data_IF_807871232072
#
_entry.id   IF_807871232072
#
_cell.length_a   1.000
_cell.length_b   1.000
_cell.length_c   1.000
_cell.angle_alpha   90.00
_cell.angle_beta   90.00
_cell.angle_gamma   90.00
#
_symmetry.space_group_name_H-M   'P 1'
#
loop_
_entity.id
_entity.type
_entity.pdbx_description
1 polymer ?
#
# COMPACT_ATOMS: atom_id res chain seq x y z
N UNK A 1 -10.66 -0.19 -3.74
CA UNK A 1 -10.85 -1.49 -3.40
C UNK A 1 -11.12 -2.42 -4.99
N UNK A 2 -10.36 -2.36 -5.93
CA UNK A 2 -10.28 -3.33 -6.71
C UNK A 2 -8.94 -4.18 -6.71
N UNK A 3 -7.42 -3.56 -5.82
CA UNK A 3 -6.47 -4.52 -6.55
C UNK A 3 -6.55 -5.92 -5.88
N UNK A 4 -7.42 -6.23 -5.10
CA UNK A 4 -7.91 -7.70 -4.23
C UNK A 4 -8.37 -8.44 -5.28
N UNK A 5 -9.36 -8.24 -6.27
CA UNK A 5 -9.79 -9.07 -7.16
C UNK A 5 -9.16 -9.40 -8.63
N UNK A 6 -8.27 -8.35 -8.95
CA UNK A 6 -7.17 -8.39 -10.37
C UNK A 6 -6.23 -9.36 -9.53
N UNK A 7 -5.56 -9.41 -8.10
CA UNK A 7 -4.48 -10.25 -7.41
C UNK A 7 -5.17 -11.63 -7.47
N UNK A 8 -6.01 -12.02 -6.61
CA UNK A 8 -7.04 -13.35 -7.32
C UNK A 8 -6.18 -14.38 -7.66
N UNK A 9 -6.51 -13.82 -9.05
CA UNK A 9 -5.95 -15.09 -10.50
C UNK A 9 -4.46 -15.31 -10.07
N UNK A 10 -3.87 -15.01 -9.26
CA UNK A 10 -2.26 -14.54 -9.12
C UNK A 10 -2.14 -15.64 -7.75
N UNK A 11 -3.19 -15.69 -7.01
CA UNK A 11 -2.87 -16.37 -5.93
C UNK A 11 -3.92 -17.77 -6.09
N UNK A 12 -4.03 -18.01 -6.98
CA UNK A 12 -5.39 -19.23 -6.85
C UNK A 12 -4.14 -20.22 -7.89
N UNK A 13 -3.88 -21.31 -6.60
CA UNK A 13 -3.04 -22.11 -7.60
C UNK A 13 -3.48 -23.57 -7.55
N UNK A 14 -3.34 -23.76 -8.88
CA UNK A 14 -4.05 -25.40 -9.30
C UNK A 14 -3.06 -26.87 -9.17
N UNK A 15 -3.62 -27.69 -8.15
CA UNK A 15 -2.36 -28.53 -7.97
C UNK A 15 -2.96 -29.69 -8.88
N UNK A 16 -4.01 -29.79 -9.74
CA UNK A 16 -4.51 -30.62 -11.16
C UNK A 16 -5.99 -29.84 -11.43
N UNK A 17 -6.34 -28.40 -11.06
CA UNK A 17 -7.42 -27.91 -11.03
C UNK A 17 -8.65 -27.69 -9.72
N UNK A 18 -7.68 -28.59 -8.52
CA UNK A 18 -8.36 -28.38 -7.20
C UNK A 18 -7.50 -26.45 -6.65
N UNK A 19 -8.38 -25.84 -6.95
CA UNK A 19 -8.37 -24.77 -7.01
C UNK A 19 -7.90 -23.75 -5.09
N UNK A 20 -6.79 -23.77 -4.86
CA UNK A 20 -6.52 -23.24 -3.79
C UNK A 20 -6.02 -21.86 -3.42
N UNK A 21 -6.14 -20.73 -2.38
CA UNK A 21 -5.76 -19.97 -1.95
C UNK A 21 -4.62 -19.58 -1.14
N UNK A 22 -3.01 -18.95 -2.25
CA UNK A 22 -2.21 -19.17 -1.34
C UNK A 22 -1.62 -18.02 -0.50
N UNK A 23 -2.12 -18.17 0.88
CA UNK A 23 -2.81 -17.41 1.63
C UNK A 23 -1.76 -16.68 2.48
N UNK A 24 -0.41 -17.25 2.35
CA UNK A 24 1.33 -17.46 2.65
C UNK A 24 1.91 -15.57 1.44
N UNK A 25 1.14 -16.34 0.42
CA UNK A 25 0.81 -14.45 -0.82
C UNK A 25 0.16 -13.55 -0.73
N UNK A 26 -0.50 -13.62 -0.04
CA UNK A 26 -1.65 -12.66 0.17
C UNK A 26 -0.88 -11.42 0.99
N UNK A 27 -1.26 -11.62 2.14
CA UNK A 27 -1.08 -10.44 3.06
C UNK A 27 0.54 -10.18 4.20
N UNK A 28 1.03 -9.17 3.69
CA UNK A 28 2.36 -9.06 4.52
C UNK A 28 1.53 -7.92 5.31
N UNK A 29 2.22 -7.87 7.10
CA UNK A 29 1.46 -7.28 7.60
C UNK A 29 2.93 -5.83 7.63
N UNK A 30 2.02 -4.61 7.80
CA UNK A 30 3.17 -3.71 7.80
C UNK A 30 3.54 -3.00 9.73
N UNK A 31 3.07 -4.59 10.33
CA UNK A 31 3.62 -4.35 11.70
C UNK A 31 4.40 -5.57 11.83
N UNK A 32 4.99 -6.45 10.73
CA UNK A 32 5.97 -7.22 10.85
C UNK A 32 7.10 -6.06 11.50
N UNK A 33 8.05 -6.25 12.44
CA UNK A 33 9.29 -5.38 12.38
C UNK A 33 10.82 -6.36 11.71
N UNK A 34 10.31 -7.50 11.65
CA UNK A 34 11.38 -7.95 10.48
C UNK A 34 12.31 -7.62 9.32
N UNK A 35 13.65 -6.72 9.24
CA UNK A 35 13.69 -5.57 8.19
C UNK A 35 13.83 -6.45 6.62
N UNK A 36 13.79 -8.14 7.13
CA UNK A 36 13.81 -8.74 5.76
C UNK A 36 12.77 -9.29 4.70
N UNK A 37 11.94 -8.62 5.65
CA UNK A 37 10.65 -9.38 5.60
C UNK A 37 9.62 -9.64 3.62
N UNK A 38 10.35 -7.87 3.74
CA UNK A 38 9.71 -7.84 1.75
C UNK A 38 10.72 -8.72 0.64
N UNK A 39 11.67 -8.51 1.15
CA UNK A 39 12.88 -9.46 0.03
C UNK A 39 12.54 -10.47 0.37
N UNK A 40 12.25 -11.49 1.33
CA UNK A 40 12.40 -12.85 0.83
C UNK A 40 10.42 -13.37 0.91
N UNK A 41 9.69 -12.28 1.68
CA UNK A 41 8.43 -12.63 1.09
C UNK A 41 7.88 -11.94 -0.54
N UNK A 42 7.50 -13.12 -1.03
CA UNK A 42 6.49 -12.85 -2.44
C UNK A 42 5.71 -12.53 -2.48
N UNK A 43 4.70 -11.72 -1.03
CA UNK A 43 3.44 -11.16 -0.67
C UNK A 43 2.75 -9.96 -1.42
N UNK A 44 1.95 -10.43 -2.14
CA UNK A 44 1.26 -9.22 -2.90
C UNK A 44 0.78 -8.27 -2.80
N UNK A 45 -0.10 -8.11 -1.04
CA UNK A 45 -0.38 -7.38 -0.34
C UNK A 45 -0.42 -7.20 0.76
N UNK A 46 0.07 -5.33 1.28
CA UNK A 46 0.63 -4.71 2.34
C UNK A 46 -1.08 -4.92 3.20
N UNK A 47 -0.86 -5.48 4.48
CA UNK A 47 -2.03 -5.22 5.14
C UNK A 47 -1.70 -4.52 6.55
N UNK A 48 -2.26 -3.05 6.72
CA UNK A 48 -2.18 -2.40 7.78
C UNK A 48 -3.09 -2.87 8.48
N UNK A 49 -3.02 -3.50 9.62
CA UNK A 49 -3.65 -3.99 10.87
C UNK A 49 -4.16 -2.50 11.56
N UNK A 50 -5.38 -2.46 12.54
CA UNK A 50 -6.44 -1.27 12.78
C UNK A 50 -5.22 -1.54 14.37
N UNK A 51 -4.28 -0.74 14.47
CA UNK A 51 -3.29 -0.84 16.03
C UNK A 51 -2.40 0.49 15.76
N UNK A 52 -2.15 0.95 16.63
CA UNK A 52 -1.20 1.89 17.12
C UNK A 52 0.51 1.39 16.77
N UNK A 53 0.79 0.34 16.40
CA UNK A 53 2.44 0.15 16.25
C UNK A 53 2.66 1.20 14.77
N UNK A 54 4.20 0.67 14.37
CA UNK A 54 4.68 1.97 13.20
C UNK A 54 3.79 1.42 12.21
N UNK A 55 3.36 2.71 11.66
CA UNK A 55 2.25 2.60 9.99
C UNK A 55 1.00 2.03 10.33
N UNK A 56 0.34 3.31 11.01
CA UNK A 56 -1.31 3.00 11.33
C UNK A 56 -1.87 3.89 10.28
N UNK A 57 -2.66 3.54 9.16
CA UNK A 57 -3.89 4.35 8.76
C UNK A 57 -4.17 5.56 9.48
N UNK A 58 -4.54 5.17 10.69
CA UNK A 58 -5.25 6.39 11.67
C UNK A 58 -4.57 7.46 11.99
N UNK A 59 -3.24 6.95 12.31
CA UNK A 59 -2.05 7.90 12.55
C UNK A 59 -1.38 8.65 11.08
N UNK A 60 -1.22 8.20 10.47
CA UNK A 60 -0.95 8.64 9.07
C UNK A 60 -2.15 9.91 8.32
N UNK A 61 -3.87 9.55 8.24
CA UNK A 61 -4.75 10.74 8.43
C UNK A 61 -4.40 11.49 9.44
N UNK A 62 -4.37 11.10 10.83
CA UNK A 62 -4.00 12.55 11.69
C UNK A 62 -2.76 12.97 11.67
N UNK A 63 -1.99 12.72 10.43
CA UNK A 63 -0.55 13.90 9.78
C UNK A 63 0.31 13.64 11.33
N UNK A 64 0.54 12.47 11.81
CA UNK A 64 1.17 11.95 12.81
C UNK A 64 2.98 11.78 12.25
N UNK A 65 2.92 11.44 10.74
CA UNK A 65 3.76 11.19 10.10
C UNK A 65 4.70 12.27 9.36
N UNK A 66 4.45 13.26 9.63
CA UNK A 66 4.47 14.74 8.68
C UNK A 66 5.93 15.35 8.59
N UNK A 67 6.44 14.77 9.52
CA UNK A 67 8.06 15.59 10.17
C UNK A 67 8.57 14.07 9.58
N UNK A 68 8.22 13.69 9.33
CA UNK A 68 9.44 12.05 8.85
C UNK A 68 9.68 12.42 6.84
N UNK A 69 10.93 12.36 6.95
CA UNK A 69 11.29 12.26 5.51
C UNK A 69 11.50 11.32 4.96
N UNK A 70 10.58 10.87 3.43
CA UNK A 70 10.22 9.32 3.32
C UNK A 70 11.74 8.98 2.10
N UNK A 71 12.54 10.24 2.43
CA UNK A 71 14.69 10.03 1.59
C UNK A 71 14.37 8.88 2.49
N UNK A 72 14.70 9.07 4.32
CA UNK A 72 15.29 8.59 5.45
C UNK A 72 15.17 6.99 5.05
N UNK A 73 13.74 6.67 4.81
CA UNK A 73 13.61 4.79 4.51
C UNK A 73 14.18 4.09 3.53
N UNK A 74 14.79 5.24 2.57
CA UNK A 74 15.08 3.66 1.15
C UNK A 74 15.66 3.16 1.34
N UNK A 75 16.58 2.50 2.43
CA UNK A 75 17.58 1.10 2.59
C UNK A 75 16.67 0.90 3.45
N UNK A 76 15.39 1.22 4.50
CA UNK A 76 15.02 -0.03 5.08
C UNK A 76 13.70 -0.77 4.29
N UNK A 77 14.14 -2.06 4.38
CA UNK A 77 13.49 -3.47 3.62
C UNK A 77 12.39 -3.87 4.43
N UNK A 78 11.99 -3.21 5.48
CA UNK A 78 10.68 -3.71 6.01
C UNK A 78 9.24 -3.42 5.26
N UNK A 79 8.47 -4.12 5.41
CA UNK A 79 6.97 -3.50 5.00
C UNK A 79 6.30 -2.68 5.44
N UNK A 80 6.73 -1.94 6.83
CA UNK A 80 6.21 -0.84 7.63
C UNK A 80 6.89 0.35 6.87
N UNK A 81 8.27 0.48 6.55
CA UNK A 81 9.28 1.14 5.85
C UNK A 81 8.90 1.37 4.65
N UNK A 82 8.97 0.91 3.60
CA UNK A 82 8.11 0.84 2.56
C UNK A 82 6.55 1.42 2.40
N UNK A 83 5.53 0.94 3.29
CA UNK A 83 4.03 1.50 3.19
C UNK A 83 4.48 2.92 3.49
N UNK A 84 4.96 3.26 4.85
CA UNK A 84 5.16 5.13 5.41
C UNK A 84 6.19 5.59 3.89
N UNK A 85 7.19 4.81 3.22
CA UNK A 85 7.46 6.04 2.17
C UNK A 85 6.37 6.09 0.91
N UNK A 86 5.82 5.35 0.77
CA UNK A 86 5.01 5.38 -0.69
C UNK A 86 4.22 5.89 0.06
N UNK A 87 3.09 6.15 1.18
CA UNK A 87 2.53 6.96 1.93
C UNK A 87 2.46 8.35 1.74
N UNK A 88 3.69 8.57 1.99
CA UNK A 88 4.76 10.49 2.34
C UNK A 88 5.13 10.66 1.06
N UNK A 89 5.79 9.63 -0.22
CA UNK A 89 5.78 10.25 -1.20
C UNK A 89 4.27 10.68 -1.96
N UNK A 90 3.33 9.84 -1.67
CA UNK A 90 1.80 10.23 -3.02
C UNK A 90 1.73 11.26 -1.87
N UNK A 91 1.93 11.93 -1.32
CA UNK A 91 1.52 13.69 -0.87
C UNK A 91 2.75 14.66 -1.23
N UNK A 92 3.67 14.25 -1.57
CA UNK A 92 4.90 14.91 -2.45
C UNK A 92 4.00 15.18 -3.87
N UNK A 93 3.83 14.09 -4.40
CA UNK A 93 3.37 13.96 -6.16
C UNK A 93 2.35 15.18 -6.46
N UNK A 94 2.06 15.79 -7.35
CA UNK A 94 1.37 16.97 -8.13
C UNK A 94 0.17 15.71 -8.27
N UNK A 95 -0.53 16.62 -9.12
CA UNK A 95 -1.87 15.90 -9.38
C UNK A 95 -1.70 15.11 -10.58
N UNK A 96 -1.01 15.60 -11.62
CA UNK A 96 -0.28 15.42 -12.62
C UNK A 96 0.28 14.14 -12.47
N UNK A 97 1.61 13.71 -11.84
CA UNK A 97 2.42 12.88 -11.02
C UNK A 97 1.70 11.69 -10.90
N UNK A 98 -0.07 11.84 -9.94
CA UNK A 98 -0.47 10.83 -9.27
C UNK A 98 -0.99 10.57 -10.77
N UNK A 99 -1.49 11.00 -12.13
CA UNK A 99 -2.01 10.41 -13.38
C UNK A 99 -3.59 11.28 -12.75
N UNK A 100 -3.67 11.71 -11.79
CA UNK A 100 -5.24 12.67 -11.50
C UNK A 100 -5.24 13.65 -12.41
N UNK A 101 -5.92 13.89 -13.40
CA UNK A 101 -6.25 15.26 -14.25
C UNK A 101 -7.33 15.25 -14.42
N UNK A 102 -7.98 16.27 -13.39
CA UNK A 102 -9.12 16.22 -13.20
C UNK A 102 -9.22 17.21 -14.26
N UNK A 103 -9.81 16.11 -15.24
CA UNK A 103 -11.24 16.94 -16.03
C UNK A 103 -12.37 16.89 -15.29
N UNK A 104 -12.95 18.24 -15.27
CA UNK A 104 -13.68 18.65 -13.98
C UNK A 104 -14.74 18.74 -14.94
N UNK A 105 -15.91 17.70 -14.83
CA UNK A 105 -16.91 17.14 -15.29
C UNK A 105 -18.02 17.90 -15.23
N UNK A 106 -18.00 18.96 -16.23
CA UNK A 106 -18.76 20.30 -16.34
C UNK A 106 -19.60 20.59 -15.88
N UNK A 107 -19.71 21.81 -15.18
CA UNK A 107 -21.13 21.98 -14.64
C UNK A 107 -21.17 24.01 -14.61
N UNK A 108 -21.31 24.44 -16.17
CA UNK A 108 -21.75 25.35 -16.74
C UNK A 108 -23.43 25.52 -15.54
N UNK A 109 -23.33 26.25 -14.57
CA UNK A 109 -24.33 27.03 -14.81
C UNK A 109 -24.53 28.39 -14.75
N UNK A 110 -24.83 29.01 -16.06
CA UNK A 110 -24.93 30.01 -16.61
C UNK A 110 -26.65 30.36 -15.82
N UNK A 111 -26.40 31.43 -15.41
CA UNK A 111 -27.51 32.48 -15.14
C UNK A 111 -26.92 33.74 -15.17
#
# INVERSE_FOLDING_TARGET
MYGTHLAVNHLLVSEKLDIKKANELLDQSTTNENPDDLEKNHRLHLHCWHTNKQFSKFQFKAGKYNHIDPRTLINDTSAQAYAMRMALESRLMTLDQLGLNLHLIGGNKTE
#
